data_IF_204374553800
#
_entry.id   IF_204374553800
#
_cell.length_a   1.000
_cell.length_b   1.000
_cell.length_c   1.000
_cell.angle_alpha   90.00
_cell.angle_beta   90.00
_cell.angle_gamma   90.00
#
_symmetry.space_group_name_H-M   'P 1'
#
loop_
_entity.id
_entity.type
_entity.pdbx_description
1 polymer ?
#
# COMPACT_ATOMS: atom_id res chain seq x y z
N UNK A 1 2.45 12.48 -0.57
CA UNK A 1 1.35 11.70 -0.96
C UNK A 1 0.32 11.64 -0.50
N UNK A 2 -0.64 11.07 -1.18
CA UNK A 2 -2.11 11.68 -0.22
C UNK A 2 -2.98 10.43 -0.14
N UNK A 3 -3.22 10.23 1.30
CA UNK A 3 -4.18 8.89 1.89
C UNK A 3 -5.63 9.59 2.15
N UNK A 4 -6.36 8.30 2.05
CA UNK A 4 -7.82 8.73 2.07
C UNK A 4 -8.01 8.71 3.34
N UNK A 5 -7.24 8.01 4.60
CA UNK A 5 -7.77 7.51 6.04
C UNK A 5 -6.85 7.20 6.27
N UNK A 6 -6.75 7.06 8.27
CA UNK A 6 -5.81 7.64 9.01
C UNK A 6 -5.07 6.22 9.05
N UNK A 7 -6.05 4.86 9.04
CA UNK A 7 -5.77 3.45 8.36
C UNK A 7 -4.63 3.43 7.11
N UNK A 8 -4.98 3.79 6.12
CA UNK A 8 -4.83 4.12 5.24
C UNK A 8 -2.81 4.72 4.71
N UNK A 9 -2.60 5.95 5.61
CA UNK A 9 -1.77 6.14 5.72
C UNK A 9 -0.79 5.78 7.12
N UNK A 10 -1.22 4.92 7.95
CA UNK A 10 0.08 3.95 8.29
C UNK A 10 0.16 2.83 8.02
N UNK A 11 -0.39 2.11 7.03
CA UNK A 11 -0.17 1.26 6.19
C UNK A 11 0.92 1.47 5.33
N UNK A 12 0.85 2.71 4.78
CA UNK A 12 2.15 3.21 4.13
C UNK A 12 3.25 3.46 4.89
N UNK A 13 3.13 4.02 6.00
CA UNK A 13 4.30 4.23 6.14
C UNK A 13 5.08 2.70 7.32
N UNK A 14 4.30 1.44 7.60
CA UNK A 14 4.46 0.84 7.91
C UNK A 14 5.36 0.04 6.52
N UNK A 15 4.67 0.06 5.43
CA UNK A 15 5.19 -0.44 4.39
C UNK A 15 6.94 0.18 4.20
N UNK A 16 6.85 1.44 4.41
CA UNK A 16 8.20 2.24 3.99
C UNK A 16 9.07 1.43 4.56
N UNK A 17 8.76 1.53 6.38
CA UNK A 17 9.63 0.97 7.40
C UNK A 17 9.90 -0.62 7.01
N UNK A 18 9.03 -1.09 6.73
CA UNK A 18 9.43 -2.67 6.37
C UNK A 18 10.88 -2.74 4.90
N UNK A 19 10.58 -1.80 4.42
CA UNK A 19 11.50 -1.32 2.98
C UNK A 19 12.85 -1.09 3.57
N UNK A 20 12.64 -0.26 4.64
CA UNK A 20 13.86 0.84 4.49
C UNK A 20 14.46 -0.61 5.83
N UNK A 21 14.27 -1.03 7.06
CA UNK A 21 14.42 -2.59 7.31
C UNK A 21 15.16 -3.46 6.69
N UNK A 22 14.76 -3.79 5.40
CA UNK A 22 15.26 -4.74 5.02
C UNK A 22 16.74 -4.15 4.00
N UNK A 23 17.31 -2.83 4.12
CA UNK A 23 18.13 -2.37 3.68
C UNK A 23 19.23 -1.58 4.94
N UNK A 24 18.92 -2.30 6.39
CA UNK A 24 19.60 -1.54 7.30
C UNK A 24 19.04 0.09 7.22
N UNK A 25 17.97 0.46 7.13
CA UNK A 25 18.07 2.13 7.10
C UNK A 25 17.48 2.27 8.21
N UNK A 26 17.73 2.94 9.31
CA UNK A 26 17.21 3.55 10.44
C UNK A 26 16.33 4.68 9.96
N UNK A 27 15.00 4.96 10.61
CA UNK A 27 14.10 5.98 10.60
C UNK A 27 14.37 7.27 11.80
N UNK A 28 15.29 8.26 11.39
CA UNK A 28 15.52 9.36 12.49
C UNK A 28 14.14 9.92 13.50
N UNK A 29 13.23 10.22 12.60
CA UNK A 29 12.10 10.75 13.48
C UNK A 29 11.08 10.24 12.81
N UNK A 30 9.79 9.93 13.47
CA UNK A 30 8.08 10.05 13.51
C UNK A 30 7.58 10.58 13.44
N UNK A 31 6.62 11.89 12.99
CA UNK A 31 5.65 12.35 13.68
C UNK A 31 4.24 12.06 13.24
N UNK A 32 3.23 12.38 14.22
CA UNK A 32 1.81 11.62 13.42
C UNK A 32 2.11 9.99 13.66
N UNK A 33 0.48 9.98 14.09
CA UNK A 33 -0.34 8.81 14.32
C UNK A 33 -1.03 8.79 13.93
N UNK A 34 -2.25 7.66 13.53
CA UNK A 34 -3.63 7.07 12.99
C UNK A 34 -4.53 8.38 12.65
N UNK A 35 -4.64 8.97 14.40
CA UNK A 35 -5.65 10.25 14.24
C UNK A 35 -4.89 11.19 13.28
N UNK A 36 -3.80 11.38 13.18
CA UNK A 36 -3.25 12.76 12.82
C UNK A 36 -3.64 13.00 11.12
N UNK A 37 -3.54 14.48 10.78
CA UNK A 37 -4.13 15.00 9.85
C UNK A 37 -2.66 14.66 8.74
N UNK A 38 -1.53 14.98 9.37
CA UNK A 38 -0.07 14.58 8.69
C UNK A 38 0.85 13.27 8.93
N UNK A 39 1.55 13.01 8.75
CA UNK A 39 2.59 12.26 8.85
C UNK A 39 4.29 12.34 8.26
N UNK A 40 4.89 12.31 8.85
CA UNK A 40 6.00 12.46 8.86
C UNK A 40 7.36 12.05 8.63
N UNK A 41 8.08 11.12 7.60
CA UNK A 41 9.32 10.81 8.43
C UNK A 41 10.57 11.35 8.18
N UNK A 42 10.99 11.40 8.97
CA UNK A 42 12.75 11.80 8.74
C UNK A 42 13.61 11.01 8.24
N UNK A 43 14.28 10.38 7.57
CA UNK A 43 15.52 9.95 7.50
C UNK A 43 17.21 10.61 6.74
N UNK A 44 16.99 11.73 7.37
CA UNK A 44 18.23 12.29 7.06
C UNK A 44 18.54 12.92 5.67
N UNK A 45 18.69 12.29 5.04
CA UNK A 45 18.85 12.63 3.45
C UNK A 45 17.50 12.70 2.78
N UNK A 46 16.36 12.01 3.18
CA UNK A 46 15.08 11.97 2.34
C UNK A 46 14.25 12.47 3.77
N UNK A 47 13.21 13.67 3.20
CA UNK A 47 11.68 13.38 3.98
C UNK A 47 10.55 13.29 3.69
N UNK A 48 9.77 12.59 4.15
CA UNK A 48 8.55 11.45 3.26
C UNK A 48 7.34 12.20 4.13
N UNK A 49 6.44 13.33 3.16
CA UNK A 49 5.54 13.73 3.98
C UNK A 49 4.25 12.87 3.27
N UNK A 50 3.21 12.54 4.08
CA UNK A 50 2.24 11.96 4.17
C UNK A 50 0.84 12.70 4.80
N UNK A 51 0.15 13.51 3.44
CA UNK A 51 -1.19 14.37 3.64
C UNK A 51 -2.47 13.61 3.84
N UNK A 52 -3.16 13.79 4.51
CA UNK A 52 -4.50 13.28 3.84
C UNK A 52 -5.25 14.37 2.89
N UNK A 53 -6.47 14.15 2.21
CA UNK A 53 -6.92 15.30 1.19
C UNK A 53 -7.27 16.33 1.62
N UNK A 54 -7.63 16.20 2.55
CA UNK A 54 -7.93 18.05 2.77
C UNK A 54 -6.62 18.58 3.84
N UNK A 55 -5.65 17.91 4.42
CA UNK A 55 -4.83 18.63 4.69
C UNK A 55 -3.61 18.93 3.46
N UNK A 56 -3.57 18.31 2.73
CA UNK A 56 -2.68 18.85 1.43
C UNK A 56 -3.38 19.99 0.96
N UNK A 57 -4.38 19.96 0.55
CA UNK A 57 -5.60 21.21 0.05
C UNK A 57 -5.57 22.49 0.85
N UNK A 58 -5.39 22.37 2.50
CA UNK A 58 -5.37 23.51 3.39
C UNK A 58 -4.04 24.03 3.44
N UNK A 59 -3.15 23.00 3.54
CA UNK A 59 -1.55 23.78 3.29
C UNK A 59 -0.64 23.93 2.26
N UNK A 60 -0.96 23.43 1.13
CA UNK A 60 -0.87 24.09 -0.36
C UNK A 60 0.54 23.78 -0.06
N UNK A 61 1.56 22.88 0.55
CA UNK A 61 3.07 23.26 0.17
C UNK A 61 3.29 22.70 -1.14
N UNK A 62 2.43 22.65 -1.76
CA UNK A 62 3.56 22.49 -3.52
C UNK A 62 3.81 24.10 -4.22
N UNK A 63 3.27 25.20 -3.39
CA UNK A 63 3.86 26.01 -3.87
C UNK A 63 5.33 26.37 -3.57
N UNK A 64 5.92 25.88 -2.20
CA UNK A 64 6.97 26.41 -1.71
C UNK A 64 8.47 25.42 -2.39
N UNK A 65 7.64 24.20 -3.29
CA UNK A 65 8.80 23.27 -3.96
C UNK A 65 8.15 23.48 -5.25
N UNK A 66 7.97 24.67 -5.51
CA UNK A 66 7.73 24.90 -7.54
C UNK A 66 9.05 24.56 -8.01
N UNK A 67 10.17 25.28 -7.41
CA UNK A 67 11.37 25.44 -8.27
C UNK A 67 12.22 24.11 -8.27
N UNK A 68 12.14 23.20 -7.46
CA UNK A 68 12.80 21.87 -7.47
C UNK A 68 12.14 20.91 -8.89
N UNK A 69 13.44 20.45 -9.43
CA UNK A 69 13.23 19.48 -10.31
C UNK A 69 11.82 18.22 -9.76
N UNK A 70 11.18 17.61 -10.52
CA UNK A 70 9.94 16.54 -10.10
C UNK A 70 9.90 15.16 -10.97
N UNK A 71 11.20 14.52 -9.61
CA UNK A 71 11.59 13.02 -9.87
C UNK A 71 10.36 12.09 -10.22
N UNK A 72 10.27 11.46 -11.55
CA UNK A 72 9.07 10.28 -11.81
C UNK A 72 9.76 9.21 -11.52
N UNK A 73 8.97 8.46 -10.24
CA UNK A 73 9.22 6.85 -9.71
C UNK A 73 8.43 6.08 -11.25
N UNK A 74 9.02 4.97 -11.57
CA UNK A 74 8.53 3.74 -11.82
C UNK A 74 7.75 3.26 -11.30
N UNK A 75 6.42 2.93 -11.41
CA UNK A 75 4.98 2.38 -10.46
C UNK A 75 5.43 0.96 -11.15
N UNK A 76 5.87 -0.01 -10.34
CA UNK A 76 5.66 -1.01 -10.62
C UNK A 76 4.26 -2.02 -10.69
N UNK A 77 3.59 -1.56 -11.62
CA UNK A 77 2.43 -1.83 -12.04
C UNK A 77 2.54 -3.67 -12.42
N UNK A 78 2.35 -4.49 -12.01
CA UNK A 78 2.45 -5.91 -12.71
C UNK A 78 3.66 -6.81 -11.74
N UNK A 79 3.37 -7.11 -10.58
CA UNK A 79 3.77 -8.39 -9.88
C UNK A 79 2.28 -9.37 -9.97
N UNK A 80 1.51 -9.54 -11.00
CA UNK A 80 0.27 -10.34 -10.78
C UNK A 80 1.03 -11.85 -9.84
N UNK A 81 0.54 -11.81 -8.65
CA UNK A 81 0.42 -12.84 -7.81
C UNK A 81 -0.84 -13.48 -8.23
N UNK A 82 -0.80 -14.47 -8.76
CA UNK A 82 -1.70 -15.51 -9.47
C UNK A 82 -2.37 -15.88 -7.73
N UNK A 83 -3.59 -14.85 -7.87
CA UNK A 83 -4.31 -15.55 -7.19
C UNK A 83 -5.01 -17.01 -7.13
N UNK A 84 -4.86 -17.60 -6.98
CA UNK A 84 -5.09 -19.46 -7.40
C UNK A 84 -6.29 -19.12 -6.63
N UNK A 85 -7.77 -18.61 -7.48
CA UNK A 85 -8.90 -18.69 -7.44
C UNK A 85 -9.22 -20.24 -7.10
N UNK A 86 -9.67 -20.67 -5.86
CA UNK A 86 -9.94 -22.08 -5.06
C UNK A 86 -11.46 -22.25 -6.21
N UNK A 87 -11.43 -23.07 -7.47
CA UNK A 87 -12.43 -23.16 -7.59
C UNK A 87 -13.07 -24.27 -6.56
N UNK A 88 -14.49 -23.25 -6.84
CA UNK A 88 -15.94 -24.80 -6.03
C UNK A 88 -15.22 -26.11 -6.67
N UNK A 89 -15.24 -26.82 -5.80
CA UNK A 89 -15.24 -28.22 -6.13
C UNK A 89 -17.35 -28.64 -6.56
N UNK A 90 -17.35 -28.33 -7.75
CA UNK A 90 -18.16 -29.02 -7.75
C UNK A 90 -18.65 -30.39 -8.76
N UNK A 91 -18.84 -31.36 -7.08
CA UNK A 91 -18.76 -32.44 -7.81
C UNK A 91 -19.96 -33.43 -8.19
N UNK A 92 -19.84 -33.48 -9.68
CA UNK A 92 -20.66 -34.27 -10.55
C UNK A 92 -20.10 -35.62 -10.43
N UNK A 93 -20.45 -35.98 -9.93
CA UNK A 93 -20.31 -37.87 -9.98
C UNK A 93 -21.28 -38.03 -10.87
N UNK A 94 -21.43 -38.58 -12.44
CA UNK A 94 -22.25 -39.28 -13.06
C UNK A 94 -21.98 -40.89 -12.99
N UNK A 95 -24.14 -41.10 -13.25
CA UNK A 95 -23.08 -42.17 -14.38
C UNK A 95 -23.35 -43.68 -13.83
N UNK A 96 -24.16 -44.46 -13.55
CA UNK A 96 -24.63 -45.53 -14.25
C UNK A 96 -24.14 -46.97 -13.80
N UNK A 97 -24.91 -48.14 -13.38
CA UNK A 97 -25.20 -48.90 -14.14
C UNK A 97 -26.34 -50.19 -13.05
N UNK A 98 -27.31 -50.14 -13.51
CA UNK A 98 -27.68 -51.69 -13.97
C UNK A 98 -27.84 -52.99 -13.21
N UNK A 99 -28.70 -53.12 -12.50
CA UNK A 99 -28.95 -54.51 -12.13
C UNK A 99 -30.04 -55.04 -12.29
N UNK A 100 -30.18 -56.33 -13.23
CA UNK A 100 -31.44 -56.79 -13.92
C UNK A 100 -31.36 -58.18 -13.00
N UNK A 101 -31.87 -58.86 -11.90
CA UNK A 101 -32.55 -60.26 -12.11
C UNK A 101 -31.39 -61.51 -11.85
N UNK A 102 -31.48 -61.88 -10.42
CA UNK A 102 -31.72 -63.27 -10.76
C UNK A 102 -32.07 -63.79 -9.53
#
# INVERSE_FOLDING_TARGET
>A
MTASSGRRAQAIVDAIREGLDKKGIQIRAQEGGEDSSWMLLDLLDIVVHIFNSQSREFYNLEKLWVDAPVMKFPSKKNALCPVRRLSKSASSKGARRRIESS
#
